data_IF_638319131717
#
_entry.id   IF_638319131717
#
_cell.length_a   1.000
_cell.length_b   1.000
_cell.length_c   1.000
_cell.angle_alpha   90.00
_cell.angle_beta   90.00
_cell.angle_gamma   90.00
#
_symmetry.space_group_name_H-M   'P 1'
#
loop_
_entity.id
_entity.type
_entity.pdbx_description
1 polymer ?
#
# COMPACT_ATOMS: atom_id res chain seq x y z
N UNK A 1 -20.33 12.42 -0.85
CA UNK A 1 -19.97 13.61 -1.01
C UNK A 1 -19.89 14.75 -0.76
N UNK A 2 -18.54 15.14 0.16
CA UNK A 2 -18.78 16.19 0.65
C UNK A 2 -18.41 17.16 -0.63
N UNK A 3 -19.14 18.13 -0.82
CA UNK A 3 -18.55 18.96 -1.66
C UNK A 3 -17.62 20.27 -0.92
N UNK A 4 -16.47 19.81 -1.21
CA UNK A 4 -15.19 20.23 -0.67
C UNK A 4 -15.20 21.54 -2.25
N UNK A 5 -14.79 22.87 -0.96
CA UNK A 5 -14.43 23.84 -1.93
C UNK A 5 -13.37 23.45 -2.81
N UNK A 6 -13.12 23.89 -4.36
CA UNK A 6 -12.03 23.48 -4.81
C UNK A 6 -10.59 24.58 -3.88
N UNK A 7 -9.60 24.31 -4.15
CA UNK A 7 -8.33 24.49 -3.22
C UNK A 7 -7.43 25.11 -4.50
N UNK A 8 -7.27 26.31 -4.61
CA UNK A 8 -6.40 26.94 -5.60
C UNK A 8 -5.41 27.67 -5.25
N UNK A 9 -5.04 27.65 -4.14
CA UNK A 9 -4.25 28.17 -2.96
C UNK A 9 -2.91 27.13 -3.12
N UNK A 10 -1.63 27.57 -3.85
CA UNK A 10 -0.56 26.43 -3.87
C UNK A 10 0.06 26.22 -2.56
N UNK A 11 -0.21 27.48 -1.83
CA UNK A 11 0.63 27.17 -0.48
C UNK A 11 -0.44 26.34 0.40
N UNK A 12 -1.59 26.18 0.45
CA UNK A 12 -1.93 25.61 1.09
C UNK A 12 -1.70 23.79 0.40
N UNK A 13 -1.82 23.64 -0.52
CA UNK A 13 -1.47 22.53 -1.63
C UNK A 13 -0.46 21.71 -1.15
N UNK A 14 0.85 22.81 -1.08
CA UNK A 14 2.12 22.27 -0.45
C UNK A 14 2.20 22.22 1.12
N UNK A 15 1.47 22.93 1.68
CA UNK A 15 1.53 21.96 3.16
C UNK A 15 0.61 20.57 3.41
N UNK A 16 -0.86 20.50 2.48
CA UNK A 16 -1.40 19.04 2.13
C UNK A 16 -0.47 18.08 2.13
N UNK A 17 0.77 18.76 0.91
CA UNK A 17 1.52 17.43 0.39
C UNK A 17 2.58 17.05 1.34
N UNK A 18 3.06 17.79 1.82
CA UNK A 18 4.18 17.85 3.24
C UNK A 18 2.88 17.34 4.35
N UNK A 19 2.21 17.38 4.91
CA UNK A 19 1.18 16.76 6.20
C UNK A 19 1.33 15.52 5.41
N UNK A 20 0.80 15.15 4.40
CA UNK A 20 0.95 13.17 4.08
C UNK A 20 1.82 13.48 3.77
N UNK A 21 3.11 13.41 3.67
CA UNK A 21 4.14 13.04 3.69
C UNK A 21 4.88 12.59 5.20
N UNK A 22 4.31 13.71 5.95
CA UNK A 22 5.10 13.78 7.16
C UNK A 22 4.14 12.76 8.12
N UNK A 23 3.32 12.04 7.51
CA UNK A 23 2.28 10.99 8.19
C UNK A 23 2.29 9.78 7.83
N UNK A 24 3.37 9.87 6.33
CA UNK A 24 3.57 8.05 6.10
C UNK A 24 4.51 7.57 6.73
N UNK A 25 4.74 6.38 6.93
CA UNK A 25 6.06 5.67 7.45
C UNK A 25 6.69 5.53 6.54
N UNK A 26 6.75 5.11 5.78
CA UNK A 26 7.69 4.97 4.10
C UNK A 26 7.04 6.17 2.89
N UNK A 27 8.35 6.31 2.35
CA UNK A 27 8.16 7.21 1.37
C UNK A 27 7.36 6.10 0.38
N UNK A 28 6.19 6.80 -0.07
CA UNK A 28 4.75 6.35 -1.01
C UNK A 28 5.50 6.74 -2.10
N UNK A 29 5.36 5.90 -3.24
CA UNK A 29 5.10 6.13 -4.89
C UNK A 29 4.22 7.18 -5.63
N UNK A 30 4.81 7.81 -6.51
CA UNK A 30 4.33 9.04 -6.99
C UNK A 30 2.74 8.58 -7.29
N UNK A 31 2.38 7.42 -7.50
CA UNK A 31 0.95 7.16 -7.64
C UNK A 31 0.06 7.25 -6.54
N UNK A 32 0.37 6.30 -5.33
CA UNK A 32 -0.11 6.68 -4.07
C UNK A 32 -0.21 8.17 -3.51
N UNK A 33 1.20 9.16 -3.78
CA UNK A 33 1.01 10.09 -3.12
C UNK A 33 0.06 11.35 -3.64
N UNK A 34 -0.12 10.46 -5.11
CA UNK A 34 -1.41 11.51 -6.09
C UNK A 34 -2.29 10.92 -5.36
N UNK A 35 -2.85 9.63 -5.49
CA UNK A 35 -4.15 9.44 -4.51
C UNK A 35 -4.63 9.97 -3.26
N UNK A 36 -3.33 9.86 -2.27
CA UNK A 36 -3.39 10.10 -0.92
C UNK A 36 -3.96 11.52 -0.94
N UNK A 37 -3.64 12.51 -1.97
CA UNK A 37 -4.17 13.58 -1.72
C UNK A 37 -4.85 14.15 -2.58
N UNK A 38 -5.20 13.97 -3.93
CA UNK A 38 -5.92 14.10 -4.79
C UNK A 38 -7.77 13.26 -4.42
N UNK A 39 -7.75 11.69 -4.25
CA UNK A 39 -9.01 11.15 -3.56
C UNK A 39 -9.53 12.04 -2.78
N UNK A 40 -8.54 12.87 -1.82
CA UNK A 40 -9.18 13.56 -0.33
C UNK A 40 -9.41 14.67 -0.61
N UNK A 41 -8.68 15.37 -1.60
CA UNK A 41 -8.81 17.21 -1.68
C UNK A 41 -9.22 17.38 -3.45
N UNK A 42 -10.25 18.16 -3.52
CA UNK A 42 -10.47 19.31 -4.44
C UNK A 42 -9.24 19.88 -4.84
N UNK A 43 -8.40 19.91 -5.68
CA UNK A 43 -7.22 20.17 -6.13
C UNK A 43 -6.98 19.80 -7.56
N UNK A 44 -6.15 20.75 -8.60
CA UNK A 44 -6.43 20.34 -9.84
C UNK A 44 -4.90 19.93 -9.65
N UNK A 45 -5.04 18.30 -10.74
CA UNK A 45 -3.60 17.83 -11.13
C UNK A 45 -2.37 18.80 -11.26
N UNK A 46 -2.52 19.57 -12.17
CA UNK A 46 -1.53 20.83 -12.63
C UNK A 46 -1.10 21.40 -10.94
N UNK A 47 -2.06 21.91 -10.34
CA UNK A 47 -1.27 22.52 -9.26
C UNK A 47 -1.09 21.78 -8.27
N UNK A 48 -1.30 20.18 -7.97
CA UNK A 48 -0.28 19.67 -7.45
C UNK A 48 1.05 19.18 -7.87
N UNK A 49 0.63 19.20 -8.96
CA UNK A 49 2.28 19.15 -9.99
C UNK A 49 3.05 20.59 -9.23
N UNK A 50 2.29 21.56 -9.68
CA UNK A 50 3.61 22.55 -9.66
C UNK A 50 4.01 22.41 -8.16
N UNK A 51 3.21 22.53 -7.19
CA UNK A 51 3.43 22.79 -5.59
C UNK A 51 4.59 21.42 -5.53
N UNK A 52 4.62 19.75 -5.45
CA UNK A 52 5.58 19.20 -5.77
C UNK A 52 6.69 19.81 -6.03
N UNK A 53 6.63 20.19 -7.75
CA UNK A 53 8.04 20.58 -8.37
C UNK A 53 8.42 21.55 -7.25
N UNK A 54 7.33 22.66 -6.71
CA UNK A 54 8.14 23.60 -5.82
C UNK A 54 8.58 23.27 -4.70
N UNK A 55 8.11 22.18 -4.17
CA UNK A 55 8.84 21.47 -2.57
C UNK A 55 10.14 20.93 -2.88
N UNK A 56 10.61 20.08 -3.78
CA UNK A 56 11.29 19.54 -4.75
C UNK A 56 12.51 20.51 -4.76
N UNK A 57 12.16 21.86 -5.73
CA UNK A 57 13.11 23.15 -5.83
C UNK A 57 13.56 23.15 -4.51
N UNK A 58 12.88 23.67 -3.48
CA UNK A 58 13.18 24.19 -2.61
C UNK A 58 13.28 23.23 -1.10
N UNK A 59 13.95 22.19 -1.62
CA UNK A 59 14.11 21.12 -0.60
C UNK A 59 13.47 20.60 0.87
N UNK A 60 12.18 20.99 0.53
CA UNK A 60 11.53 20.70 1.63
C UNK A 60 10.96 19.33 1.40
N UNK A 61 10.84 18.72 -0.32
CA UNK A 61 10.50 16.67 -0.32
C UNK A 61 11.44 16.77 -1.55
N UNK A 62 12.22 15.19 -1.04
CA UNK A 62 13.35 14.99 -2.25
C UNK A 62 11.99 13.68 -3.04
N UNK A 63 12.68 13.38 -3.95
CA UNK A 63 12.86 11.89 -4.92
C UNK A 63 13.58 11.15 -5.07
N UNK A 64 13.20 10.10 -5.23
CA UNK A 64 14.56 8.67 -5.40
C UNK A 64 13.67 8.06 -6.25
N UNK A 65 14.72 7.53 -7.10
CA UNK A 65 14.19 6.26 -8.62
C UNK A 65 14.25 4.84 -7.41
N UNK A 66 13.50 3.87 -7.69
CA UNK A 66 13.55 2.43 -7.20
C UNK A 66 13.91 1.55 -8.30
N UNK A 67 14.31 1.51 -8.64
CA UNK A 67 14.62 0.83 -10.17
C UNK A 67 14.80 1.65 -11.40
N UNK A 68 13.81 1.16 -12.17
CA UNK A 68 14.28 1.99 -13.89
C UNK A 68 12.78 2.73 -14.03
N UNK A 69 11.39 2.16 -13.04
CA UNK A 69 9.80 2.81 -13.19
C UNK A 69 9.48 3.42 -11.48
N UNK A 70 10.12 3.19 -10.90
CA UNK A 70 9.47 3.63 -9.95
C UNK A 70 9.61 4.77 -8.89
N UNK A 71 9.28 6.39 -9.13
CA UNK A 71 9.62 7.02 -8.14
C UNK A 71 8.66 7.41 -6.63
N UNK A 72 9.48 7.49 -5.78
CA UNK A 72 9.42 7.60 -4.66
C UNK A 72 9.50 8.95 -3.59
N UNK A 73 8.50 9.44 -3.11
CA UNK A 73 9.04 10.63 -2.48
C UNK A 73 9.09 10.38 -0.80
N UNK A 74 10.10 11.37 -0.33
CA UNK A 74 10.16 11.68 0.96
C UNK A 74 10.02 13.29 1.53
N UNK A 75 9.67 13.33 2.63
CA UNK A 75 10.06 14.54 3.53
C UNK A 75 11.61 14.78 3.55
N UNK A 76 12.05 15.84 3.69
CA UNK A 76 12.67 16.45 4.35
C UNK A 76 13.05 16.71 5.82
N UNK A 77 14.09 16.91 6.41
CA UNK A 77 13.87 17.36 8.15
C UNK A 77 13.35 19.04 7.80
N UNK A 78 14.04 19.83 6.38
CA UNK A 78 13.58 21.06 6.57
C UNK A 78 12.05 20.67 5.90
N UNK A 79 11.18 20.08 5.21
CA UNK A 79 9.89 19.75 5.06
C UNK A 79 8.67 19.60 6.50
N UNK A 80 9.45 18.47 7.32
CA UNK A 80 9.08 18.65 8.33
C UNK A 80 8.82 19.09 9.36
N UNK A 81 9.92 19.90 9.88
CA UNK A 81 9.84 21.49 10.54
C UNK A 81 8.97 22.64 9.91
N UNK A 82 8.51 22.31 9.01
CA UNK A 82 7.52 23.59 8.08
C UNK A 82 6.43 22.80 8.55
N UNK A 83 5.86 21.70 7.90
CA UNK A 83 4.90 21.33 8.21
C UNK A 83 4.17 21.05 9.75
N UNK A 84 5.40 20.90 10.64
CA UNK A 84 5.05 20.85 12.20
C UNK A 84 4.77 22.44 12.89
N UNK A 85 5.35 23.63 12.13
CA UNK A 85 4.57 24.58 12.21
C UNK A 85 3.28 25.05 11.55
N UNK A 86 3.05 24.89 10.40
CA UNK A 86 2.21 25.12 9.46
C UNK A 86 0.77 23.96 9.40
N UNK A 87 0.86 22.96 9.87
CA UNK A 87 0.29 22.00 10.35
C UNK A 87 -1.38 22.51 10.83
N UNK A 88 -1.57 23.53 11.47
CA UNK A 88 -3.39 24.15 11.44
C UNK A 88 -3.64 24.86 9.94
N UNK A 89 -2.56 25.25 8.88
CA UNK A 89 -3.16 25.77 7.95
C UNK A 89 -3.77 24.70 6.93
N UNK A 90 -3.50 23.02 7.47
CA UNK A 90 -4.34 22.17 6.59
C UNK A 90 -5.83 21.80 7.61
N UNK A 91 -6.90 22.57 7.08
CA UNK A 91 -8.19 22.05 7.32
C UNK A 91 -8.45 20.83 8.55
N UNK A 92 -9.05 20.52 9.02
CA UNK A 92 -9.50 19.17 9.67
C UNK A 92 -9.78 17.83 8.85
N UNK A 93 -10.90 18.94 8.38
CA UNK A 93 -11.88 18.15 7.29
C UNK A 93 -10.95 17.47 6.04
N UNK A 94 -9.61 17.65 5.85
CA UNK A 94 -9.08 17.72 4.94
C UNK A 94 -7.88 16.73 5.76
N UNK A 95 -7.20 17.03 6.78
CA UNK A 95 -6.45 16.33 7.38
C UNK A 95 -6.84 14.86 7.65
N UNK A 96 -8.07 14.42 8.48
CA UNK A 96 -9.00 13.18 8.79
C UNK A 96 -8.84 12.01 7.70
N UNK A 97 -9.64 12.44 6.81
CA UNK A 97 -9.67 11.61 5.39
C UNK A 97 -7.68 11.04 4.91
N UNK A 98 -7.25 12.16 4.60
CA UNK A 98 -5.80 11.41 4.48
C UNK A 98 -5.29 10.63 5.67
N UNK A 99 -5.36 11.05 6.88
CA UNK A 99 -4.61 9.72 7.78
C UNK A 99 -5.37 8.59 7.71
N UNK A 100 -7.13 8.98 7.21
CA UNK A 100 -7.34 7.20 7.24
C UNK A 100 -7.40 6.70 5.87
N UNK A 101 -6.67 7.52 4.78
CA UNK A 101 -6.57 6.51 3.65
C UNK A 101 -5.01 5.94 3.53
N UNK A 102 -4.50 6.66 4.58
CA UNK A 102 -2.82 6.18 4.32
C UNK A 102 -2.59 5.08 5.17
N UNK A 103 -3.35 5.17 6.31
CA UNK A 103 -3.86 3.63 6.91
C UNK A 103 -4.36 2.54 5.94
N UNK A 104 -5.02 3.12 5.02
CA UNK A 104 -5.92 1.71 4.43
C UNK A 104 -5.20 0.81 3.58
N UNK A 105 -4.07 2.65 3.07
CA UNK A 105 -2.61 2.13 1.94
C UNK A 105 -2.02 1.04 2.89
N UNK A 106 -1.65 1.11 4.09
CA UNK A 106 -0.68 0.04 4.64
C UNK A 106 -1.38 -0.98 5.03
N UNK A 107 -2.57 -1.12 5.36
CA UNK A 107 -3.25 -2.23 5.69
C UNK A 107 -3.61 -3.25 3.97
N UNK A 108 -3.92 -2.53 2.70
CA UNK A 108 -3.74 -3.15 1.61
C UNK A 108 -1.80 -3.75 1.04
N UNK A 109 -1.37 -3.18 1.39
CA UNK A 109 -0.17 -3.00 1.46
C UNK A 109 0.52 -4.59 2.16
N UNK A 110 0.01 -4.35 3.34
CA UNK A 110 0.55 -5.28 4.15
C UNK A 110 -0.82 -6.68 3.05
N UNK A 111 -2.21 -6.82 3.33
CA UNK A 111 -2.88 -7.47 2.53
C UNK A 111 -1.77 -8.30 0.89
N UNK A 112 -1.28 -7.49 0.64
CA UNK A 112 -0.71 -8.22 -0.91
C UNK A 112 0.39 -8.63 -0.93
N UNK A 113 1.17 -7.81 0.19
CA UNK A 113 2.44 -9.00 1.07
C UNK A 113 2.22 -10.23 1.86
N UNK A 114 1.40 -9.93 2.70
CA UNK A 114 0.95 -11.13 3.26
C UNK A 114 0.31 -12.36 2.53
N UNK A 115 0.28 -12.55 1.04
CA UNK A 115 -0.53 -13.60 0.69
C UNK A 115 -0.28 -13.62 -0.95
N UNK A 116 1.21 -14.68 -1.10
CA UNK A 116 1.57 -14.73 -2.47
C UNK A 116 1.42 -15.81 -3.30
N UNK A 117 1.05 -16.18 -4.12
CA UNK A 117 1.21 -17.27 -5.13
C UNK A 117 2.02 -17.41 -6.17
N UNK A 118 2.74 -18.71 -6.54
CA UNK A 118 3.30 -18.67 -7.70
C UNK A 118 3.03 -19.52 -8.38
N UNK A 119 2.92 -19.92 -9.94
CA UNK A 119 2.40 -20.79 -10.29
C UNK A 119 4.09 -21.16 -11.23
N UNK A 120 4.46 -22.80 -11.41
CA UNK A 120 5.54 -22.89 -12.09
C UNK A 120 5.28 -24.47 -12.69
N UNK A 121 5.64 -23.96 -14.08
CA UNK A 121 5.45 -25.28 -14.72
C UNK A 121 6.70 -26.37 -14.43
N UNK A 122 6.31 -27.19 -13.89
CA UNK A 122 7.15 -28.73 -13.39
C UNK A 122 7.47 -29.19 -14.61
N UNK A 123 6.97 -29.89 -15.79
CA UNK A 123 7.06 -30.77 -17.00
C UNK A 123 6.19 -30.15 -18.06
N UNK A 124 5.83 -30.45 -19.07
CA UNK A 124 5.11 -30.17 -20.33
C UNK A 124 3.68 -30.76 -19.70
N UNK A 125 2.43 -29.80 -19.17
CA UNK A 125 1.13 -30.20 -18.87
C UNK A 125 1.30 -30.41 -17.52
N UNK A 126 2.53 -30.12 -16.73
CA UNK A 126 2.17 -30.38 -15.30
C UNK A 126 2.65 -29.15 -14.04
N UNK A 127 2.08 -28.61 -13.69
CA UNK A 127 1.84 -27.38 -12.98
C UNK A 127 2.35 -27.66 -11.09
N UNK A 128 2.97 -26.65 -10.69
CA UNK A 128 2.81 -26.60 -9.23
C UNK A 128 2.46 -25.53 -9.08
N UNK A 129 1.74 -25.29 -8.10
CA UNK A 129 1.49 -23.72 -7.35
C UNK A 129 1.76 -23.55 -6.14
N UNK A 130 2.56 -22.83 -5.70
CA UNK A 130 3.20 -21.84 -4.60
C UNK A 130 2.64 -20.98 -4.10
N UNK A 131 2.01 -21.57 -2.70
CA UNK A 131 1.57 -20.61 -1.99
C UNK A 131 1.74 -20.39 -0.48
N UNK A 132 2.16 -18.84 -0.27
CA UNK A 132 2.57 -18.28 0.83
C UNK A 132 1.78 -17.45 1.81
N UNK A 133 1.70 -17.26 3.01
CA UNK A 133 0.75 -16.48 3.98
C UNK A 133 1.64 -15.79 5.04
N UNK A 134 2.44 -15.23 4.57
CA UNK A 134 3.19 -14.24 5.96
C UNK A 134 2.12 -12.88 6.53
N UNK A 135 2.50 -13.13 8.13
CA UNK A 135 2.32 -12.82 9.20
C UNK A 135 2.46 -11.17 9.01
N UNK A 136 2.36 -9.52 9.76
CA UNK A 136 2.38 -8.34 9.61
C UNK A 136 3.91 -7.95 9.60
N UNK A 137 4.82 -8.94 10.18
CA UNK A 137 6.48 -8.91 10.50
C UNK A 137 7.14 -9.68 9.17
N UNK A 138 6.46 -10.16 8.39
CA UNK A 138 7.05 -10.69 7.05
C UNK A 138 7.41 -12.50 7.63
N UNK A 139 7.36 -12.64 9.08
CA UNK A 139 7.33 -14.24 9.40
C UNK A 139 5.97 -15.13 8.25
N UNK A 140 6.95 -15.86 7.79
CA UNK A 140 6.20 -17.17 7.02
C UNK A 140 5.66 -18.33 7.85
N UNK A 141 4.28 -17.84 7.64
CA UNK A 141 3.19 -18.56 8.94
C UNK A 141 2.80 -20.31 8.44
N UNK A 142 2.38 -20.22 6.66
CA UNK A 142 2.25 -21.20 5.87
C UNK A 142 2.80 -20.89 4.45
N UNK A 143 3.70 -22.20 4.12
CA UNK A 143 3.86 -22.62 3.00
C UNK A 143 2.92 -23.74 1.89
N UNK A 144 2.52 -23.97 1.29
CA UNK A 144 1.78 -24.51 0.55
C UNK A 144 2.47 -25.24 -1.03
N UNK A 145 2.77 -25.98 -1.28
CA UNK A 145 3.14 -26.58 -2.64
C UNK A 145 2.30 -27.98 -3.09
N UNK A 146 1.61 -27.64 -4.22
CA UNK A 146 0.67 -28.20 -4.63
C UNK A 146 1.06 -28.46 -6.01
N UNK A 147 0.78 -30.25 -6.53
CA UNK A 147 0.42 -30.22 -7.83
C UNK A 147 -0.80 -30.17 -8.41
N UNK A 148 -0.75 -29.51 -9.68
CA UNK A 148 -2.20 -29.64 -10.01
C UNK A 148 -1.97 -29.83 -11.78
N UNK A 149 -3.01 -30.17 -12.42
CA UNK A 149 -2.88 -30.77 -14.01
C UNK A 149 -2.94 -29.66 -14.58
N UNK A 150 -3.20 -28.69 -14.61
CA UNK A 150 -3.42 -27.30 -15.49
C UNK A 150 -2.29 -26.03 -14.92
N UNK A 151 -2.24 -25.79 -15.66
CA UNK A 151 -2.47 -23.83 -15.65
C UNK A 151 -3.53 -23.44 -15.36
N UNK A 152 -4.89 -23.61 -16.01
CA UNK A 152 -6.27 -23.44 -15.60
C UNK A 152 -6.63 -23.71 -14.29
N UNK A 153 -6.28 -24.48 -13.67
CA UNK A 153 -6.25 -25.02 -12.06
C UNK A 153 -5.57 -24.37 -11.18
N UNK A 154 -4.36 -23.95 -11.69
CA UNK A 154 -3.23 -23.49 -10.61
C UNK A 154 -3.87 -22.11 -10.62
N UNK A 155 -4.33 -21.22 -12.08
CA UNK A 155 -5.18 -19.61 -12.01
C UNK A 155 -5.45 -19.74 -11.01
N UNK A 156 -6.93 -20.56 -10.90
CA UNK A 156 -8.27 -20.69 -9.98
C UNK A 156 -7.49 -20.85 -8.37
N UNK A 157 -6.90 -21.81 -8.40
CA UNK A 157 -6.71 -21.93 -7.01
C UNK A 157 -5.30 -20.86 -6.31
N UNK A 158 -5.13 -20.00 -6.99
CA UNK A 158 -4.14 -19.06 -6.85
C UNK A 158 -5.27 -17.90 -6.50
N UNK A 159 -6.02 -17.79 -6.89
CA UNK A 159 -7.27 -16.47 -6.82
C UNK A 159 -8.61 -17.22 -5.53
N UNK A 160 -8.26 -18.72 -5.62
CA UNK A 160 -9.11 -18.80 -4.32
C UNK A 160 -7.86 -18.60 -3.16
N UNK A 161 -6.84 -19.17 -3.33
CA UNK A 161 -6.22 -18.84 -1.94
C UNK A 161 -5.93 -17.28 -1.72
N UNK A 162 -5.46 -16.68 -2.25
CA UNK A 162 -5.56 -14.79 -2.23
C UNK A 162 -6.82 -14.41 -1.58
N UNK A 163 -8.11 -14.72 -1.93
CA UNK A 163 -9.60 -14.65 -1.46
C UNK A 163 -10.03 -15.14 0.11
N UNK A 164 -9.00 -16.19 0.53
CA UNK A 164 -9.40 -17.22 1.48
C UNK A 164 -7.98 -17.76 2.56
N UNK A 165 -7.37 -17.30 2.49
CA UNK A 165 -5.57 -17.65 3.43
C UNK A 165 -5.89 -17.45 4.68
N UNK A 166 -6.48 -16.57 5.25
CA UNK A 166 -6.63 -16.77 6.64
C UNK A 166 -7.48 -18.23 6.83
N UNK A 167 -8.82 -18.35 6.43
CA UNK A 167 -9.45 -19.34 6.39
C UNK A 167 -8.67 -20.69 6.02
N UNK A 168 -8.19 -20.79 4.96
CA UNK A 168 -7.52 -22.06 4.92
C UNK A 168 -6.32 -22.72 5.26
N UNK A 169 -5.66 -21.60 6.42
CA UNK A 169 -4.44 -21.35 7.25
C UNK A 169 -5.59 -22.03 8.51
N UNK A 170 -6.53 -21.51 8.75
CA UNK A 170 -7.35 -21.83 9.96
C UNK A 170 -7.72 -23.03 10.21
N UNK A 171 -8.47 -23.42 8.74
CA UNK A 171 -8.91 -24.71 8.71
C UNK A 171 -7.73 -26.19 8.58
N UNK A 172 -6.84 -25.69 8.34
CA UNK A 172 -5.51 -26.76 8.44
C UNK A 172 -4.74 -27.10 9.70
N UNK A 173 -4.77 -25.49 10.41
CA UNK A 173 -4.49 -25.78 12.39
C UNK A 173 -5.74 -26.70 12.47
N UNK A 174 -6.89 -26.50 12.72
CA UNK A 174 -7.70 -27.24 13.29
C UNK A 174 -8.31 -28.43 12.97
N UNK A 175 -7.27 -29.15 11.61
CA UNK A 175 -7.28 -30.24 11.33
C UNK A 175 -6.16 -30.66 12.41
N UNK A 176 -5.41 -30.06 12.29
CA UNK A 176 -4.08 -31.25 13.35
C UNK A 176 -4.56 -30.62 14.64
N UNK A 177 -5.00 -30.14 14.98
CA UNK A 177 -5.88 -30.05 16.60
C UNK A 177 -6.70 -31.41 16.66
N UNK A 178 -7.55 -31.99 16.15
CA UNK A 178 -8.64 -32.50 16.19
C UNK A 178 -7.81 -33.97 15.70
N UNK A 179 -6.77 -34.26 15.01
CA UNK A 179 -6.14 -35.37 15.14
C UNK A 179 -5.15 -35.89 16.13
N UNK A 180 -4.58 -34.82 17.02
CA UNK A 180 -4.40 -34.75 18.86
C UNK A 180 -5.19 -35.12 19.50
N UNK A 181 -6.66 -35.19 19.38
CA UNK A 181 -7.30 -35.72 20.06
C UNK A 181 -7.88 -37.39 19.90
N UNK A 182 -7.24 -38.10 19.03
CA UNK A 182 -7.74 -39.24 18.67
C UNK A 182 -6.87 -39.94 19.30
N UNK A 183 -5.67 -39.43 19.60
CA UNK A 183 -4.55 -40.41 20.41
C UNK A 183 -3.90 -40.13 21.92
#
# INVERSE_FOLDING_TARGET
MLYTREIDDLEIIQYIILYTLDNTDKDPEYSDLVTLVMDNCNISFTDFQLSLANLENTDHVRSRMEGEWIRRYSITEKGSNAIKYFRTSVPIYIREPIDESIKQLYIEERRKNAVQSGITLIRQGEYGAEFILRDDDKTEMMRLNLYVGSREEAEKLSKYFRANSEKIYGDILNAFKDAGKET
#
